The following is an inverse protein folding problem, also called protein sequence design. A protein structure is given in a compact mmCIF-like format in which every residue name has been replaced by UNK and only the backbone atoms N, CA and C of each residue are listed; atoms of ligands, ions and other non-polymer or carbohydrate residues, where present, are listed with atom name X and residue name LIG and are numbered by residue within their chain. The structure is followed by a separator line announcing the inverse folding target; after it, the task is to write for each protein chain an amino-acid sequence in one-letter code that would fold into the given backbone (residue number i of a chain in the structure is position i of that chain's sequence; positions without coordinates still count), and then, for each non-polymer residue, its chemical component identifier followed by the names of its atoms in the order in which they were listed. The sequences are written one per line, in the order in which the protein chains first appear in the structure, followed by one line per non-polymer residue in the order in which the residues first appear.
data_IF_102139477416
#
_entry.id   IF_102139477416
#
_cell.length_a   1.000
_cell.length_b   1.000
_cell.length_c   1.000
_cell.angle_alpha   90.00
_cell.angle_beta   90.00
_cell.angle_gamma   90.00
#
_symmetry.space_group_name_H-M   'P 1'
#
loop_
_entity.id
_entity.type
_entity.pdbx_description
1 polymer ?
#
# COMPACT_ATOMS: atom_id res chain seq x y z
N UNK A 1 12.84 -30.60 -2.76
CA UNK A 1 11.82 -30.64 -1.72
C UNK A 1 12.21 -29.59 -0.52
N UNK A 2 11.50 -28.11 -0.87
CA UNK A 2 11.41 -26.93 0.11
C UNK A 2 10.73 -27.51 0.99
N UNK A 3 11.33 -27.44 2.16
CA UNK A 3 10.41 -27.47 3.86
C UNK A 3 9.63 -26.70 4.28
N UNK A 4 8.56 -26.48 4.09
CA UNK A 4 7.26 -25.71 4.10
C UNK A 4 7.82 -25.08 5.99
N UNK A 5 7.98 -23.74 6.14
CA UNK A 5 7.92 -23.60 7.44
C UNK A 5 6.74 -23.86 8.28
N UNK A 6 6.49 -24.32 9.18
CA UNK A 6 5.20 -24.43 10.01
C UNK A 6 4.74 -23.51 10.61
N UNK A 7 5.71 -22.42 10.63
CA UNK A 7 5.04 -20.98 11.09
C UNK A 7 3.69 -20.49 9.72
N UNK A 8 4.08 -20.98 8.56
CA UNK A 8 3.30 -20.09 7.54
C UNK A 8 1.65 -20.51 8.11
N UNK A 9 0.65 -19.29 7.88
CA UNK A 9 -0.79 -19.77 8.16
C UNK A 9 -1.39 -20.36 7.20
N UNK A 10 -2.55 -21.61 7.50
CA UNK A 10 -2.65 -22.16 6.56
C UNK A 10 -3.91 -22.06 5.51
N UNK A 11 -3.81 -21.10 5.42
CA UNK A 11 -4.76 -20.61 4.24
C UNK A 11 -3.46 -19.86 3.02
N UNK A 12 -2.60 -19.31 3.61
CA UNK A 12 -1.37 -19.32 2.52
C UNK A 12 -0.79 -20.44 1.90
N UNK A 13 -0.53 -21.24 2.94
CA UNK A 13 0.05 -22.22 2.30
C UNK A 13 -1.04 -22.71 1.31
N UNK A 14 -2.37 -23.46 1.35
CA UNK A 14 -2.78 -23.36 0.52
C UNK A 14 -3.10 -23.13 -1.16
N UNK A 15 -3.46 -21.35 -0.99
CA UNK A 15 -2.96 -20.65 -1.76
C UNK A 15 -2.08 -20.78 -2.46
N UNK A 16 -0.45 -20.89 -2.15
CA UNK A 16 0.51 -21.16 -2.40
C UNK A 16 0.47 -22.74 -3.70
N UNK A 17 0.13 -23.62 -2.66
CA UNK A 17 0.23 -24.84 -3.53
C UNK A 17 -0.78 -24.86 -5.35
N UNK A 18 -1.97 -24.13 -4.41
CA UNK A 18 -3.01 -24.10 -5.86
C UNK A 18 -2.30 -23.07 -7.25
N UNK A 19 -1.37 -22.04 -6.55
CA UNK A 19 -0.44 -21.38 -7.49
C UNK A 19 0.60 -22.18 -8.28
N UNK A 20 1.07 -22.38 -7.57
CA UNK A 20 1.94 -23.73 -7.86
C UNK A 20 1.83 -24.73 -9.07
N UNK A 21 0.33 -25.21 -8.75
CA UNK A 21 -0.56 -26.43 -9.67
C UNK A 21 -1.08 -25.42 -10.98
N UNK A 22 -1.20 -23.98 -11.00
CA UNK A 22 -1.88 -23.35 -12.04
C UNK A 22 -0.52 -23.36 -12.39
N UNK A 23 0.69 -22.80 -12.14
CA UNK A 23 1.75 -22.49 -12.81
C UNK A 23 2.47 -22.88 -13.66
N UNK A 24 2.46 -24.15 -12.83
CA UNK A 24 3.00 -25.34 -13.72
C UNK A 24 2.37 -26.11 -15.06
N UNK A 25 0.64 -25.90 -14.70
CA UNK A 25 -0.23 -26.65 -15.47
C UNK A 25 -0.47 -27.65 -15.46
N UNK A 26 -0.81 -28.22 -14.50
CA UNK A 26 -1.68 -29.01 -13.39
C UNK A 26 -3.08 -28.28 -13.27
N UNK A 27 -3.04 -27.48 -13.06
CA UNK A 27 -4.69 -26.60 -13.42
C UNK A 27 -4.19 -26.02 -14.63
N UNK A 28 -5.04 -26.40 -15.81
CA UNK A 28 -4.73 -25.37 -16.72
C UNK A 28 -5.78 -24.30 -17.10
N UNK A 29 -5.84 -23.37 -17.56
CA UNK A 29 -7.20 -22.42 -17.98
C UNK A 29 -8.85 -23.19 -18.22
N UNK A 30 -9.43 -22.71 -17.21
CA UNK A 30 -10.89 -23.39 -17.42
C UNK A 30 -10.77 -24.65 -16.54
N UNK A 31 -9.77 -24.97 -15.92
CA UNK A 31 -9.72 -26.29 -15.12
C UNK A 31 -10.65 -25.60 -13.77
N UNK A 32 -11.70 -26.50 -13.23
CA UNK A 32 -11.62 -26.23 -12.34
C UNK A 32 -10.87 -25.97 -10.22
N UNK A 33 -10.97 -25.45 -9.76
CA UNK A 33 -10.08 -25.56 -8.60
C UNK A 33 -10.33 -26.74 -7.80
N UNK A 34 -9.97 -26.86 -6.55
CA UNK A 34 -11.01 -27.39 -5.63
C UNK A 34 -11.94 -26.94 -4.76
N UNK A 35 -12.80 -27.28 -4.76
CA UNK A 35 -14.05 -26.47 -4.39
C UNK A 35 -14.00 -26.30 -2.20
N UNK A 36 -14.41 -25.57 -1.93
CA UNK A 36 -13.98 -25.07 -0.36
C UNK A 36 -14.06 -26.59 0.88
N UNK A 37 -15.15 -27.61 0.30
CA UNK A 37 -15.01 -28.94 0.79
C UNK A 37 -14.21 -29.59 0.64
N UNK A 38 -13.92 -29.83 -0.56
CA UNK A 38 -12.51 -30.55 -0.94
C UNK A 38 -11.23 -29.77 -0.27
N UNK A 39 -11.25 -28.59 -0.28
CA UNK A 39 -10.04 -28.20 0.23
C UNK A 39 -9.58 -29.09 1.67
N UNK A 40 -11.20 -28.80 2.18
CA UNK A 40 -11.06 -28.81 3.23
C UNK A 40 -10.97 -30.65 3.73
N UNK A 41 -10.67 -31.47 3.04
CA UNK A 41 -10.96 -32.85 3.26
C UNK A 41 -9.86 -33.12 2.85
N UNK A 42 -8.54 -32.37 1.88
CA UNK A 42 -7.37 -32.43 1.44
C UNK A 42 -6.59 -32.08 2.32
N UNK A 43 -6.97 -30.97 2.93
CA UNK A 43 -5.59 -30.24 4.00
C UNK A 43 -5.89 -30.31 5.32
N UNK A 44 -7.39 -31.08 5.79
CA UNK A 44 -7.56 -31.14 7.34
C UNK A 44 -7.78 -29.72 7.89
N UNK A 45 -8.34 -28.47 7.13
CA UNK A 45 -8.73 -26.97 7.74
C UNK A 45 -9.94 -26.62 8.29
N UNK A 46 -9.63 -25.88 8.72
CA UNK A 46 -11.41 -25.62 8.95
C UNK A 46 -12.52 -24.87 7.67
N UNK A 47 -13.56 -25.00 7.15
CA UNK A 47 -13.89 -24.23 6.55
C UNK A 47 -13.83 -22.83 5.82
N UNK A 48 -13.92 -21.86 6.96
CA UNK A 48 -13.21 -20.31 7.05
C UNK A 48 -12.20 -20.31 6.40
N UNK A 49 -10.78 -21.29 6.30
CA UNK A 49 -9.68 -21.22 6.49
C UNK A 49 -9.63 -21.59 4.45
N UNK A 50 -10.53 -22.33 4.36
CA UNK A 50 -10.46 -22.68 2.98
C UNK A 50 -11.21 -22.10 2.30
N UNK A 51 -12.35 -21.42 2.52
CA UNK A 51 -13.04 -20.14 2.20
C UNK A 51 -12.27 -19.00 1.78
N UNK A 52 -11.39 -18.63 2.67
CA UNK A 52 -10.30 -17.55 2.98
C UNK A 52 -9.35 -17.80 1.23
N UNK A 53 -9.07 -18.91 1.39
CA UNK A 53 -7.93 -19.01 0.87
C UNK A 53 -8.03 -18.89 -1.06
N UNK A 54 -9.94 -19.37 -1.79
CA UNK A 54 -10.93 -19.42 -2.69
C UNK A 54 -10.66 -17.77 -2.42
N UNK A 55 -11.04 -17.06 -1.69
CA UNK A 55 -11.03 -16.14 -1.67
C UNK A 55 -9.98 -14.77 -2.25
N UNK A 56 -8.71 -14.90 -1.37
CA UNK A 56 -7.64 -14.25 -2.01
C UNK A 56 -7.18 -15.28 -3.71
N UNK A 57 -7.23 -16.01 -3.84
CA UNK A 57 -7.69 -17.05 -5.41
C UNK A 57 -8.15 -15.87 -6.56
N UNK A 58 -8.99 -15.94 -6.08
CA UNK A 58 -10.08 -14.74 -6.88
C UNK A 58 -9.72 -13.33 -6.65
N UNK A 59 -9.35 -12.67 -5.45
CA UNK A 59 -9.09 -11.30 -5.40
C UNK A 59 -7.77 -10.98 -6.44
N UNK A 60 -6.60 -12.19 -6.96
CA UNK A 60 -5.55 -11.92 -7.55
C UNK A 60 -5.87 -12.83 -8.66
N UNK A 61 -7.39 -12.74 -9.50
CA UNK A 61 -7.93 -13.23 -10.27
C UNK A 61 -7.24 -13.89 -11.18
N UNK A 62 -6.50 -15.00 -10.04
CA UNK A 62 -6.35 -16.37 -10.89
C UNK A 62 -7.51 -17.48 -10.90
N UNK A 63 -8.57 -17.23 -10.69
CA UNK A 63 -9.92 -18.17 -10.47
C UNK A 63 -11.25 -16.80 -10.74
N UNK A 64 -12.07 -17.42 -11.33
CA UNK A 64 -13.11 -16.96 -11.21
C UNK A 64 -14.45 -17.83 -10.86
N UNK A 65 -15.61 -17.46 -10.35
CA UNK A 65 -16.71 -18.18 -10.27
C UNK A 65 -17.88 -18.79 -11.49
N UNK A 66 -17.59 -19.73 -11.44
CA UNK A 66 -18.94 -19.96 -12.53
C UNK A 66 -20.28 -20.41 -12.30
N UNK A 67 -21.22 -20.25 -12.40
CA UNK A 67 -22.57 -20.36 -11.99
C UNK A 67 -23.07 -22.01 -12.14
N UNK A 68 -22.91 -23.00 -11.45
CA UNK A 68 -23.02 -24.85 -11.38
C UNK A 68 -22.21 -25.21 -11.62
N UNK A 69 -20.80 -24.50 -11.96
CA UNK A 69 -19.57 -25.07 -12.35
C UNK A 69 -18.57 -25.17 -10.96
N UNK A 70 -18.54 -24.28 -10.32
CA UNK A 70 -17.12 -23.87 -9.08
C UNK A 70 -16.75 -22.85 -9.33
N UNK A 71 -15.31 -23.21 -8.84
CA UNK A 71 -14.40 -21.71 -8.93
C UNK A 71 -13.32 -22.73 -10.02
N UNK A 72 -13.38 -21.78 -11.12
CA UNK A 72 -12.19 -22.50 -12.44
C UNK A 72 -11.27 -21.36 -12.50
N UNK A 73 -9.83 -21.59 -13.25
CA UNK A 73 -8.99 -20.90 -13.58
C UNK A 73 -8.81 -20.18 -14.47
N UNK A 74 -8.90 -19.35 -14.51
CA UNK A 74 -8.67 -17.52 -15.82
C UNK A 74 -7.19 -18.12 -16.32
N UNK A 75 -7.82 -18.54 -17.96
CA UNK A 75 -7.32 -18.39 -19.14
C UNK A 75 -7.24 -17.15 -19.66
N UNK A 76 -6.14 -16.86 -20.62
CA UNK A 76 -6.19 -15.98 -21.70
C UNK A 76 -7.56 -15.90 -22.32
N UNK A 77 -8.56 -15.10 -22.23
CA UNK A 77 -9.61 -15.39 -23.33
C UNK A 77 -9.25 -15.58 -24.80
N UNK A 78 -10.14 -16.51 -25.05
CA UNK A 78 -10.06 -16.90 -26.37
C UNK A 78 -11.10 -15.79 -27.00
N UNK A 79 -10.41 -15.41 -27.48
CA UNK A 79 -11.32 -14.02 -28.89
C UNK A 79 -11.77 -14.84 -30.03
N UNK A 80 -13.31 -15.49 -30.55
CA UNK A 80 -13.10 -15.94 -31.71
C UNK A 80 -12.25 -15.36 -32.98
N UNK A 81 -12.06 -15.97 -33.20
CA UNK A 81 -10.96 -16.26 -34.91
C UNK A 81 -11.50 -15.11 -35.61
N UNK A 82 -10.89 -14.10 -36.14
CA UNK A 82 -11.01 -13.83 -37.58
C UNK A 82 -9.92 -13.56 -37.85
N UNK A 83 -9.22 -14.49 -39.13
CA UNK A 83 -8.23 -14.03 -39.89
C UNK A 83 -7.09 -13.14 -40.05
N UNK A 84 -5.76 -13.84 -40.35
CA UNK A 84 -5.06 -13.51 -40.97
C UNK A 84 -4.61 -12.06 -41.55
N UNK A 85 -3.38 -11.36 -40.70
CA UNK A 85 -2.36 -11.54 -41.81
C UNK A 85 -1.23 -11.58 -41.66
N UNK A 86 -0.33 -12.02 -42.32
CA UNK A 86 0.75 -12.35 -42.23
C UNK A 86 2.03 -11.09 -41.94
N UNK A 87 2.38 -10.61 -40.94
CA UNK A 87 3.56 -9.58 -40.74
C UNK A 87 4.85 -9.92 -39.94
N UNK A 88 5.93 -10.55 -40.49
CA UNK A 88 7.03 -10.81 -39.84
C UNK A 88 7.58 -9.38 -38.97
N UNK A 89 7.67 -10.08 -37.96
CA UNK A 89 8.19 -9.02 -36.79
C UNK A 89 8.68 -9.51 -35.82
N UNK A 90 10.14 -9.12 -36.75
CA UNK A 90 11.44 -10.38 -35.66
C UNK A 90 11.21 -10.03 -34.29
N UNK A 91 10.81 -11.22 -33.48
CA UNK A 91 10.60 -11.70 -32.48
C UNK A 91 11.85 -11.40 -31.57
N UNK A 92 12.01 -10.32 -31.17
CA UNK A 92 13.40 -10.27 -29.81
C UNK A 92 13.10 -10.86 -28.99
N UNK A 93 14.20 -11.80 -28.60
CA UNK A 93 14.08 -12.74 -27.20
C UNK A 93 13.40 -11.53 -26.44
N UNK A 94 12.70 -12.53 -25.99
CA UNK A 94 11.74 -11.63 -24.54
C UNK A 94 12.55 -11.71 -23.44
N UNK A 95 13.16 -10.75 -23.00
CA UNK A 95 13.96 -10.32 -22.06
C UNK A 95 12.84 -10.48 -20.45
N UNK A 96 12.94 -11.67 -20.34
CA UNK A 96 12.23 -12.03 -18.93
C UNK A 96 12.09 -10.69 -18.38
N UNK A 97 10.46 -10.27 -17.89
CA UNK A 97 10.31 -9.41 -17.19
C UNK A 97 10.98 -9.45 -15.11
N UNK A 98 11.99 -8.65 -14.90
CA UNK A 98 12.26 -8.61 -14.18
C UNK A 98 11.81 -7.96 -12.71
N UNK A 99 11.89 -8.29 -11.25
CA UNK A 99 11.27 -7.54 -10.23
C UNK A 99 10.72 -6.52 -10.20
N UNK A 100 12.33 -5.83 -10.55
CA UNK A 100 12.39 -4.54 -10.55
C UNK A 100 11.28 -3.62 -11.43
N UNK A 101 11.36 -4.08 -12.70
CA UNK A 101 10.19 -3.92 -13.70
C UNK A 101 9.03 -3.76 -13.53
N UNK A 102 8.41 -4.92 -12.08
CA UNK A 102 7.22 -5.31 -11.30
C UNK A 102 6.84 -4.21 -10.75
N UNK A 103 8.00 -3.90 -9.84
CA UNK A 103 7.60 -3.14 -8.75
C UNK A 103 7.54 -1.77 -9.55
N UNK A 104 8.68 -1.00 -10.19
CA UNK A 104 7.99 0.32 -10.92
C UNK A 104 7.01 0.14 -11.57
N UNK A 105 6.47 -0.55 -12.41
CA UNK A 105 4.95 -0.66 -13.16
C UNK A 105 4.39 -0.28 -12.16
N UNK A 106 4.01 -1.26 -11.11
CA UNK A 106 2.86 -1.63 -9.80
C UNK A 106 2.56 -0.05 -9.19
N UNK A 107 4.36 0.63 -8.82
CA UNK A 107 4.13 2.15 -8.60
C UNK A 107 3.41 2.92 -8.75
N UNK A 108 4.01 2.95 -10.33
CA UNK A 108 3.21 3.93 -11.61
C UNK A 108 1.73 3.96 -10.80
N UNK A 109 1.38 2.60 -11.52
CA UNK A 109 -0.46 2.43 -11.62
C UNK A 109 -0.55 3.08 -10.09
N UNK A 110 -0.06 2.36 -8.86
CA UNK A 110 -0.81 3.09 -7.76
C UNK A 110 -0.40 4.55 -7.25
N UNK A 111 0.29 4.96 -8.34
CA UNK A 111 0.49 6.78 -8.04
C UNK A 111 -0.39 7.30 -8.42
N UNK A 112 -0.77 6.88 -9.66
CA UNK A 112 -1.78 7.56 -10.89
C UNK A 112 -3.36 6.82 -10.37
N UNK A 113 -3.63 5.45 -9.55
CA UNK A 113 -4.61 5.22 -9.99
C UNK A 113 -5.12 4.87 -8.34
N UNK A 114 -4.16 4.55 -7.61
CA UNK A 114 -4.50 4.14 -6.19
C UNK A 114 -4.06 2.76 -5.98
N UNK A 115 -4.49 2.34 -4.78
CA UNK A 115 -4.08 0.74 -4.33
C UNK A 115 -5.91 0.20 -5.07
N UNK A 116 -6.70 1.19 -5.12
CA UNK A 116 -8.05 0.12 -6.08
C UNK A 116 -7.67 -0.26 -8.19
N UNK A 117 -6.65 0.68 -8.32
CA UNK A 117 -6.44 -0.21 -9.41
C UNK A 117 -4.78 -0.90 -9.50
N UNK A 118 -4.82 -1.17 -8.66
CA UNK A 118 -3.39 -2.24 -8.71
C UNK A 118 -3.74 -3.71 -8.71
N UNK A 119 -3.90 -4.31 -9.59
CA UNK A 119 -4.20 -5.86 -9.97
C UNK A 119 -2.84 -6.48 -10.71
N UNK A 120 -3.14 -7.86 -10.28
CA UNK A 120 -1.66 -8.52 -11.10
C UNK A 120 -1.59 -8.44 -12.39
N UNK A 121 -3.23 -8.68 -13.02
CA UNK A 121 -3.58 -8.63 -14.23
C UNK A 121 -3.20 -7.08 -14.66
N UNK A 122 -3.56 -5.63 -14.48
CA UNK A 122 -3.27 -4.64 -14.82
C UNK A 122 -1.74 -4.44 -15.04
N UNK A 123 -0.96 -4.83 -14.00
CA UNK A 123 0.44 -4.90 -14.47
C UNK A 123 1.23 -5.92 -15.76
N UNK A 124 0.19 -6.66 -15.37
CA UNK A 124 0.80 -7.60 -16.90
C UNK A 124 0.73 -6.72 -18.22
N UNK A 125 -0.72 -6.37 -18.14
CA UNK A 125 -1.09 -5.59 -19.79
C UNK A 125 0.28 -4.66 -19.91
N UNK A 126 0.19 -4.00 -18.58
CA UNK A 126 1.12 -2.71 -18.97
C UNK A 126 2.37 -3.18 -19.45
N UNK A 127 3.05 -4.26 -18.91
CA UNK A 127 4.36 -4.67 -18.97
C UNK A 127 4.32 -5.52 -20.68
N UNK A 128 3.00 -5.57 -21.22
CA UNK A 128 3.18 -7.01 -22.11
C UNK A 128 3.44 -8.11 -22.09
N UNK A 129 2.83 -8.69 -20.89
CA UNK A 129 3.29 -9.85 -20.30
C UNK A 129 2.08 -11.06 -19.98
N UNK A 130 1.91 -12.33 -20.09
CA UNK A 130 1.29 -13.32 -19.53
C UNK A 130 1.68 -12.93 -17.57
N UNK A 131 -0.01 -12.81 -17.30
CA UNK A 131 -0.18 -12.93 -15.46
C UNK A 131 0.69 -13.57 -15.09
N UNK A 132 0.87 -15.18 -15.42
CA UNK A 132 1.74 -15.75 -14.78
C UNK A 132 3.05 -15.52 -14.62
N UNK A 133 3.73 -14.56 -15.90
CA UNK A 133 5.16 -14.48 -15.59
C UNK A 133 5.69 -13.60 -14.82
N UNK A 134 4.33 -12.96 -13.85
CA UNK A 134 4.66 -11.91 -12.97
C UNK A 134 5.11 -12.46 -11.56
N UNK A 135 3.80 -13.87 -11.25
CA UNK A 135 4.51 -14.77 -10.29
C UNK A 135 5.18 -15.58 -10.24
N UNK A 136 6.56 -15.85 -11.14
CA UNK A 136 7.53 -15.82 -11.11
C UNK A 136 8.37 -14.75 -10.30
N UNK A 137 8.18 -13.83 -9.97
CA UNK A 137 8.76 -12.29 -9.64
C UNK A 137 8.39 -12.20 -8.09
N UNK A 138 7.18 -12.11 -8.14
CA UNK A 138 6.68 -12.12 -6.38
C UNK A 138 5.33 -12.64 -6.72
N UNK A 139 5.20 -13.29 -5.26
CA UNK A 139 4.41 -14.47 -4.35
C UNK A 139 3.20 -13.68 -4.46
N UNK A 140 2.76 -12.55 -5.13
CA UNK A 140 1.41 -12.13 -5.02
C UNK A 140 1.21 -10.45 -4.74
N UNK A 141 0.27 -10.31 -4.59
CA UNK A 141 -0.12 -9.00 -4.38
C UNK A 141 0.27 -8.26 -2.64
N UNK A 142 0.76 -9.07 -1.45
CA UNK A 142 1.41 -8.57 -0.40
C UNK A 142 2.56 -8.50 -0.40
N UNK A 143 3.16 -9.53 -1.09
CA UNK A 143 5.17 -9.35 -1.06
C UNK A 143 5.63 -8.34 -2.28
N UNK A 144 3.99 -8.27 -3.30
CA UNK A 144 4.41 -6.87 -4.10
C UNK A 144 4.03 -5.60 -3.39
N UNK A 145 3.35 -5.77 -2.62
CA UNK A 145 3.45 -4.30 -1.86
C UNK A 145 4.44 -4.05 -0.59
N UNK A 146 4.94 -4.97 -0.40
CA UNK A 146 6.33 -4.79 0.57
C UNK A 146 7.47 -4.59 -0.20
N UNK A 147 7.23 -5.09 -1.13
CA UNK A 147 8.59 -4.46 -2.47
C UNK A 147 8.82 -2.77 -2.80
N UNK A 148 7.52 -3.31 -3.31
CA UNK A 148 6.82 -1.41 -3.83
C UNK A 148 7.20 -0.41 -2.31
N UNK A 149 6.39 -0.50 -1.06
CA UNK A 149 7.49 0.58 0.22
C UNK A 149 8.75 0.29 0.42
N UNK A 150 9.43 -1.13 0.67
CA UNK A 150 10.52 -0.63 -0.03
C UNK A 150 11.40 -0.08 -0.58
N UNK A 151 10.84 0.30 -1.87
CA UNK A 151 11.47 1.02 -2.95
C UNK A 151 11.13 2.00 -2.97
N UNK A 152 10.02 2.76 -2.22
CA UNK A 152 9.36 3.91 -1.57
C UNK A 152 10.83 4.61 -1.18
N UNK A 153 10.51 3.90 0.47
CA UNK A 153 11.69 4.14 0.79
C UNK A 153 13.17 4.05 0.52
N UNK A 154 13.57 3.47 -0.08
CA UNK A 154 14.39 3.19 -0.40
C UNK A 154 15.29 4.56 -1.83
N UNK A 155 14.29 4.70 -2.28
CA UNK A 155 14.47 6.27 -3.47
C UNK A 155 14.70 7.47 -2.63
N UNK A 156 14.00 7.63 -1.56
CA UNK A 156 14.46 8.90 -0.75
C UNK A 156 15.94 8.22 0.51
N UNK A 157 17.12 8.36 0.23
CA UNK A 157 18.32 8.33 0.93
C UNK A 157 18.28 8.98 2.06
N UNK A 158 18.26 8.10 3.44
CA UNK A 158 18.64 9.01 4.44
C UNK A 158 20.18 9.43 4.43
N UNK A 159 20.08 10.48 4.82
CA UNK A 159 21.47 11.22 5.04
C UNK A 159 22.70 10.72 5.87
N UNK A 160 23.92 10.69 4.97
CA UNK A 160 24.93 10.18 5.90
C UNK A 160 25.59 11.04 7.01
N UNK A 161 25.03 11.81 6.63
CA UNK A 161 26.12 12.79 8.00
C UNK A 161 24.58 13.66 8.98
N UNK A 162 24.31 13.37 9.74
CA UNK A 162 23.57 13.42 10.52
C UNK A 162 23.33 15.08 11.83
N UNK A 163 22.45 15.99 11.00
CA UNK A 163 22.63 17.37 11.76
C UNK A 163 22.86 17.12 13.25
N UNK A 164 22.99 18.29 13.92
CA UNK A 164 23.36 18.45 15.28
C UNK A 164 22.10 18.55 16.23
N UNK A 165 22.25 17.47 16.96
CA UNK A 165 20.78 17.69 18.18
C UNK A 165 19.82 17.04 17.53
N UNK A 166 19.14 16.11 18.29
CA UNK A 166 18.30 15.27 18.47
C UNK A 166 16.85 15.94 17.25
N UNK A 167 16.64 17.31 17.65
CA UNK A 167 15.43 17.75 17.20
C UNK A 167 15.45 18.28 15.62
N UNK A 168 16.49 18.69 15.11
CA UNK A 168 17.00 18.99 13.76
C UNK A 168 16.96 17.43 12.98
N UNK A 169 17.64 16.55 13.70
CA UNK A 169 17.02 15.07 13.48
C UNK A 169 15.95 14.47 13.20
N UNK A 170 14.74 14.57 14.16
CA UNK A 170 14.00 14.02 13.97
C UNK A 170 13.06 15.27 12.78
N UNK A 171 13.29 16.32 12.45
CA UNK A 171 12.44 17.10 12.21
C UNK A 171 13.06 16.81 10.23
N UNK A 172 14.53 16.47 9.95
CA UNK A 172 14.79 15.85 8.97
C UNK A 172 13.78 14.29 8.68
N UNK A 173 14.06 13.76 9.58
CA UNK A 173 13.32 12.32 8.96
C UNK A 173 11.71 13.03 8.67
N UNK A 174 11.18 13.11 9.54
CA UNK A 174 9.70 13.44 9.12
C UNK A 174 9.30 13.86 8.00
N UNK A 175 10.44 15.24 7.48
CA UNK A 175 10.09 15.80 6.16
C UNK A 175 10.34 14.93 5.17
N UNK A 176 11.31 13.83 5.58
CA UNK A 176 11.82 12.84 4.74
C UNK A 176 10.50 12.25 4.44
N UNK A 177 9.87 11.13 5.18
CA UNK A 177 8.72 10.38 5.25
C UNK A 177 7.86 11.22 4.53
N UNK A 178 7.36 12.83 4.89
CA UNK A 178 6.43 13.41 4.41
C UNK A 178 6.36 13.20 2.94
N UNK A 179 7.50 13.63 2.04
CA UNK A 179 7.97 13.24 0.75
C UNK A 179 8.02 12.45 0.35
N UNK A 180 7.86 10.92 0.79
CA UNK A 180 7.86 9.83 0.45
C UNK A 180 6.04 9.55 0.08
N UNK A 181 5.43 9.88 1.34
CA UNK A 181 4.00 10.03 1.00
C UNK A 181 3.64 10.64 0.43
N UNK A 182 3.53 11.96 0.38
CA UNK A 182 3.58 13.12 -0.97
C UNK A 182 3.60 12.56 -2.64
N UNK A 183 4.75 11.87 -2.60
CA UNK A 183 5.56 11.18 -4.39
C UNK A 183 4.13 10.06 -4.03
N UNK A 184 3.81 9.12 -2.97
CA UNK A 184 3.44 7.64 -2.93
C UNK A 184 2.52 7.81 -2.17
N UNK A 185 1.44 8.50 -2.01
CA UNK A 185 -0.06 8.61 -1.12
C UNK A 185 -0.66 7.41 -1.12
N UNK A 186 -0.75 6.42 -1.60
CA UNK A 186 -0.83 4.71 -1.66
C UNK A 186 -0.47 4.59 -0.15
N UNK A 187 0.72 4.99 -0.02
CA UNK A 187 1.86 3.83 0.98
C UNK A 187 1.59 4.45 2.44
N UNK A 188 0.31 5.36 2.76
CA UNK A 188 0.02 5.56 3.90
C UNK A 188 -0.77 4.39 4.65
N UNK A 189 -1.49 3.79 3.54
CA UNK A 189 -2.82 2.70 3.73
C UNK A 189 -1.93 1.39 3.71
N UNK A 190 -0.84 1.12 3.33
CA UNK A 190 -0.04 -0.10 3.15
C UNK A 190 0.59 -0.39 4.81
N UNK A 191 1.26 0.74 5.38
CA UNK A 191 2.12 0.90 6.74
C UNK A 191 0.87 1.05 7.35
N UNK A 192 1.63 0.12 8.63
CA UNK A 192 0.65 0.03 9.69
C UNK A 192 1.61 0.12 11.08
N UNK A 193 1.11 0.77 12.02
CA UNK A 193 2.38 0.73 13.20
C UNK A 193 1.96 -0.40 13.86
N UNK A 194 0.64 -1.70 14.34
CA UNK A 194 0.30 -2.44 14.88
C UNK A 194 0.72 -3.82 13.98
N UNK A 195 1.00 -3.49 12.29
CA UNK A 195 1.54 -4.88 11.96
C UNK A 195 2.67 -4.09 11.37
N UNK A 196 3.48 -4.01 11.82
CA UNK A 196 5.03 -3.06 11.09
C UNK A 196 5.65 -3.98 9.63
N UNK A 197 5.97 -3.23 8.55
CA UNK A 197 6.27 -3.35 7.64
C UNK A 197 7.79 -4.14 7.85
N UNK A 198 8.40 -4.96 7.34
CA UNK A 198 9.49 -5.72 7.21
C UNK A 198 10.15 -5.27 6.46
N UNK A 199 10.17 -4.18 5.89
CA UNK A 199 10.67 -3.62 5.07
C UNK A 199 12.60 -2.83 5.22
N UNK A 200 13.85 -3.40 4.12
CA UNK A 200 14.57 -3.11 4.95
C UNK A 200 14.75 -1.80 5.03
N UNK A 201 14.66 -0.61 4.13
CA UNK A 201 14.69 0.97 4.40
C UNK A 201 13.67 1.30 5.13
N UNK A 202 12.36 0.84 5.12
CA UNK A 202 11.22 1.32 5.68
C UNK A 202 11.91 1.00 7.67
N UNK A 203 12.52 -0.11 7.71
CA UNK A 203 13.70 0.06 9.21
C UNK A 203 14.34 0.66 9.57
N UNK A 204 15.31 1.13 8.75
CA UNK A 204 16.44 1.80 8.83
C UNK A 204 16.13 3.45 9.10
N UNK A 205 14.50 4.08 8.58
CA UNK A 205 14.40 5.22 9.16
C UNK A 205 13.73 5.04 10.70
N UNK A 206 13.46 3.78 11.41
CA UNK A 206 12.93 3.62 12.64
C UNK A 206 14.40 3.37 13.21
N UNK A 207 15.39 2.99 12.99
CA UNK A 207 16.95 3.11 13.43
C UNK A 207 17.16 4.46 13.34
N UNK A 208 17.16 5.31 12.37
CA UNK A 208 17.19 6.76 12.53
C UNK A 208 16.85 7.54 13.39
N UNK A 209 15.71 7.47 13.73
CA UNK A 209 14.93 8.19 14.69
C UNK A 209 15.62 7.52 16.07
N UNK A 210 15.93 6.18 16.33
CA UNK A 210 16.03 5.72 17.65
C UNK A 210 17.42 6.22 17.92
N UNK A 211 17.98 6.36 16.79
CA UNK A 211 19.79 7.21 17.14
C UNK A 211 19.42 8.39 17.88
N UNK A 212 18.75 9.23 16.83
CA UNK A 212 18.78 10.46 17.21
C UNK A 212 18.09 10.92 19.04
N UNK A 213 17.69 9.81 19.38
CA UNK A 213 16.95 9.81 20.87
C UNK A 213 17.52 8.97 21.84
N UNK A 214 18.91 8.29 21.33
CA UNK A 214 19.57 7.53 22.17
C UNK A 214 20.74 8.51 22.77
N UNK A 215 21.17 8.34 24.21
CA UNK A 215 21.52 8.88 24.98
C UNK A 215 21.15 9.93 25.80
N UNK A 216 19.52 10.14 25.95
CA UNK A 216 19.06 11.06 26.82
C UNK A 216 18.33 10.74 27.74
N UNK A 217 19.02 9.30 28.15
CA UNK A 217 18.24 9.46 29.53
C UNK A 217 17.00 8.63 29.40
N UNK A 218 16.32 8.18 28.17
CA UNK A 218 15.01 7.69 28.20
C UNK A 218 15.19 6.11 28.11
N UNK A 219 13.89 5.33 28.77
CA UNK A 219 14.61 3.99 28.50
C UNK A 219 13.52 3.41 27.15
N UNK A 220 13.99 2.00 27.01
CA UNK A 220 13.88 1.78 25.30
C UNK A 220 11.94 1.73 25.22
N UNK A 221 11.30 2.07 26.17
CA UNK A 221 9.89 1.40 25.63
C UNK A 221 9.23 3.05 25.45
N UNK A 222 9.81 4.40 26.16
CA UNK A 222 9.52 5.60 26.14
C UNK A 222 10.15 6.47 24.47
N UNK A 223 11.32 5.81 24.41
CA UNK A 223 11.83 6.06 23.03
C UNK A 223 11.29 4.93 22.02
N UNK A 224 10.81 4.21 21.74
CA UNK A 224 9.84 3.57 20.64
C UNK A 224 8.67 4.13 20.71
N UNK A 225 8.20 4.60 21.64
CA UNK A 225 6.81 5.39 21.84
C UNK A 225 6.83 6.58 21.25
N UNK A 226 7.74 7.11 21.72
CA UNK A 226 8.37 8.88 21.00
C UNK A 226 8.28 8.64 19.59
N UNK A 227 9.15 7.77 18.81
CA UNK A 227 9.26 7.47 17.70
C UNK A 227 8.08 6.79 16.65
N UNK A 228 7.21 5.56 17.46
CA UNK A 228 6.03 5.66 16.96
C UNK A 228 4.84 6.53 16.55
N UNK A 229 5.10 7.49 17.76
CA UNK A 229 3.94 8.66 17.55
C UNK A 229 4.34 10.11 16.62
N UNK A 230 5.66 10.24 16.53
CA UNK A 230 6.01 10.62 14.90
C UNK A 230 5.38 10.29 13.76
N UNK A 231 6.09 9.02 13.82
CA UNK A 231 5.70 8.23 12.62
C UNK A 231 4.34 8.40 12.37
N UNK A 232 3.23 7.61 13.35
CA UNK A 232 2.44 7.86 13.22
C UNK A 232 1.15 9.12 12.93
N UNK A 233 1.98 10.13 13.39
CA UNK A 233 1.74 11.76 13.10
C UNK A 233 2.11 11.63 11.31
N UNK A 234 3.31 11.72 10.72
CA UNK A 234 3.50 11.78 9.60
C UNK A 234 2.22 10.89 8.62
N UNK A 235 2.34 9.66 8.69
CA UNK A 235 1.64 8.43 8.19
C UNK A 235 -0.09 8.93 8.42
N UNK A 236 -0.53 9.39 9.46
CA UNK A 236 -1.78 9.78 10.09
C UNK A 236 -2.22 11.09 8.86
N UNK A 237 -1.46 12.09 8.90
CA UNK A 237 -1.67 13.11 8.09
C UNK A 237 -1.88 12.29 6.69
N UNK A 238 -1.04 11.97 6.23
CA UNK A 238 -1.21 11.43 5.40
C UNK A 238 -2.07 10.46 4.06
N UNK A 239 -2.41 9.84 4.87
CA UNK A 239 -4.05 9.32 4.69
C UNK A 239 -4.90 10.43 4.42
N UNK A 240 -4.96 11.45 4.42
CA UNK A 240 -5.71 12.31 3.60
C UNK A 240 -5.06 13.14 2.05
N UNK A 241 -4.22 12.59 1.96
CA UNK A 241 -3.24 13.05 0.99
C UNK A 241 -3.85 11.99 -0.39
N UNK A 242 -4.06 10.52 0.01
CA UNK A 242 -5.04 9.72 -0.73
C UNK A 242 -6.28 9.82 -1.18
N UNK A 243 -6.99 10.44 0.42
CA UNK A 243 -8.54 10.91 -0.01
C UNK A 243 -8.59 12.09 -0.37
N UNK A 244 -7.74 13.15 -0.67
CA UNK A 244 -8.33 14.04 -1.22
C UNK A 244 -8.19 13.76 -3.22
N UNK A 245 -7.31 12.74 -3.12
CA UNK A 245 -6.75 12.86 -4.55
C UNK A 245 -7.93 11.69 -5.27
N UNK A 246 -8.90 10.84 -4.47
CA UNK A 246 -9.70 10.09 -4.82
C UNK A 246 -11.04 11.15 -4.98
N UNK A 247 -11.24 11.95 -3.69
CA UNK A 247 -12.27 12.54 -4.26
C UNK A 247 -12.47 13.21 -5.11
N UNK A 248 -11.06 14.05 -5.49
CA UNK A 248 -11.07 15.36 -6.59
C UNK A 248 -11.25 14.16 -8.03
N UNK A 249 -10.94 12.60 -8.30
CA UNK A 249 -10.82 11.95 -8.78
C UNK A 249 -12.58 11.39 -9.73
N UNK A 250 -13.20 11.29 -8.63
CA UNK A 250 -14.66 10.61 -8.31
C UNK A 250 -15.63 12.27 -8.91
N UNK A 251 -15.25 13.52 -8.46
CA UNK A 251 -16.10 14.84 -8.46
C UNK A 251 -15.50 15.71 -9.28
N UNK A 252 -14.59 15.50 -10.12
CA UNK A 252 -13.39 16.85 -10.16
C UNK A 252 -13.14 18.11 -9.75
N UNK A 253 -13.69 17.94 -8.64
CA UNK A 253 -12.88 19.02 -7.79
C UNK A 253 -12.20 19.29 -6.81
N UNK A 254 -11.67 19.99 -6.67
CA UNK A 254 -10.24 20.03 -5.90
C UNK A 254 -11.21 20.37 -4.18
N UNK A 255 -10.30 20.23 -3.41
CA UNK A 255 -10.96 20.15 -1.95
C UNK A 255 -11.29 21.77 -1.38
N UNK A 256 -11.09 22.74 -2.02
CA UNK A 256 -10.70 24.01 -2.30
C UNK A 256 -12.12 24.34 -2.73
N UNK A 257 -12.47 23.77 -4.10
CA UNK A 257 -13.71 23.74 -5.11
C UNK A 257 -14.69 23.04 -4.28
N UNK A 258 -14.49 22.01 -3.77
CA UNK A 258 -15.60 21.31 -2.85
C UNK A 258 -15.68 22.74 -1.21
N UNK A 259 -15.16 22.77 -0.75
CA UNK A 259 -15.08 23.61 0.17
C UNK A 259 -16.46 24.82 -0.11
N UNK A 260 -16.17 25.18 -1.27
CA UNK A 260 -16.95 26.86 -2.03
C UNK A 260 -18.25 25.95 -2.16
N UNK A 261 -18.71 24.63 -2.40
CA UNK A 261 -19.57 23.85 -2.94
C UNK A 261 -20.44 23.90 -1.30
N UNK A 262 -19.47 24.03 -0.19
CA UNK A 262 -20.17 23.51 0.91
C UNK A 262 -20.91 24.59 1.60
N UNK A 263 -20.27 25.75 0.94
CA UNK A 263 -20.33 27.42 2.09
C UNK A 263 -22.11 27.82 2.00
N UNK A 264 -22.81 27.83 1.58
CA UNK A 264 -24.59 27.50 2.13
C UNK A 264 -24.72 26.66 3.00
N UNK A 265 -24.49 25.42 3.01
CA UNK A 265 -24.60 24.46 4.07
C UNK A 265 -23.86 24.81 5.17
N UNK A 266 -22.89 25.37 5.43
CA UNK A 266 -22.29 25.95 6.59
C UNK A 266 -22.35 26.98 6.93
N UNK A 267 -22.97 28.37 6.11
CA UNK A 267 -23.60 29.44 6.59
C UNK A 267 -25.14 28.90 7.65
N UNK A 268 -25.78 28.06 7.25
CA UNK A 268 -26.94 27.49 7.69
C UNK A 268 -26.49 26.88 8.92
N UNK A 269 -25.42 26.14 9.32
CA UNK A 269 -25.06 25.32 10.53
C UNK A 269 -24.77 26.48 11.28
N UNK A 270 -23.78 27.68 11.12
CA UNK A 270 -23.13 28.65 11.32
C UNK A 270 -24.13 29.83 12.28
N UNK A 271 -25.86 30.00 11.01
CA UNK A 271 -26.55 30.95 11.85
C UNK A 271 -27.73 30.30 12.73
N UNK A 272 -27.53 29.09 12.93
CA UNK A 272 -28.16 28.38 14.06
C UNK A 272 -28.04 28.87 15.40
N UNK A 273 -26.51 29.31 15.84
CA UNK A 273 -25.96 30.02 16.91
C UNK A 273 -25.23 28.33 17.84
N UNK A 274 -25.62 27.72 17.39
CA UNK A 274 -25.16 26.30 17.92
C UNK A 274 -23.49 26.14 18.12
N UNK A 275 -23.13 26.41 17.10
CA UNK A 275 -21.52 26.51 16.67
C UNK A 275 -20.62 27.66 16.84
N UNK A 276 -20.86 28.40 17.96
CA UNK A 276 -20.09 30.05 17.79
C UNK A 276 -18.86 30.09 18.00
N UNK A 277 -17.92 29.26 17.74
CA UNK A 277 -16.62 29.19 18.32
C UNK A 277 -16.23 28.64 16.09
N UNK A 278 -16.79 27.70 15.65
CA UNK A 278 -16.73 27.58 14.06
C UNK A 278 -17.13 28.88 13.58
N UNK A 279 -18.39 29.48 13.61
CA UNK A 279 -18.92 30.69 12.93
C UNK A 279 -17.85 31.84 13.56
N UNK A 280 -16.97 32.20 14.12
CA UNK A 280 -15.59 32.67 14.61
C UNK A 280 -14.57 32.73 13.56
N UNK A 281 -14.46 31.29 13.32
CA UNK A 281 -13.42 30.79 12.73
C UNK A 281 -13.76 31.29 10.89
N UNK A 282 -15.15 30.98 10.45
CA UNK A 282 -15.31 31.28 9.23
C UNK A 282 -15.06 32.17 8.90
N UNK A 283 -15.17 33.51 9.79
CA UNK A 283 -14.76 34.80 9.50
C UNK A 283 -13.62 35.38 9.24
N UNK A 284 -12.29 34.33 9.46
CA UNK A 284 -10.89 34.44 9.20
C UNK A 284 -10.40 33.65 7.81
N UNK A 285 -9.19 34.24 7.42
CA UNK A 285 -8.96 33.12 6.38
C UNK A 285 -8.16 32.92 7.06
N UNK A 286 -8.50 31.45 6.77
CA UNK A 286 -7.58 30.18 7.55
C UNK A 286 -6.73 29.01 6.16
N UNK A 287 -5.68 29.30 5.84
CA UNK A 287 -4.93 28.34 4.99
C UNK A 287 -4.64 26.94 5.84
N UNK A 288 -5.80 25.93 5.75
CA UNK A 288 -5.80 24.72 6.17
C UNK A 288 -5.61 23.98 5.29
N UNK A 289 -4.57 23.48 4.89
CA UNK A 289 -3.95 22.02 4.15
C UNK A 289 -3.44 21.07 4.83
N UNK A 290 -2.95 20.31 4.22
CA UNK A 290 -2.39 18.92 4.52
C UNK A 290 -1.00 19.17 5.15
N UNK A 291 -0.30 20.13 4.29
CA UNK A 291 1.32 20.14 4.76
C UNK A 291 1.24 21.46 6.02
N UNK A 292 0.24 22.32 5.86
CA UNK A 292 0.18 23.35 6.71
C UNK A 292 0.29 22.26 7.98
N UNK A 293 -1.22 21.37 8.12
CA UNK A 293 -1.20 20.45 9.62
C UNK A 293 -0.20 19.16 9.91
N UNK A 294 0.84 18.73 8.51
CA UNK A 294 1.53 18.15 9.07
C UNK A 294 2.60 19.24 9.78
N UNK A 295 3.07 20.16 9.32
CA UNK A 295 4.45 20.74 9.73
C UNK A 295 3.77 21.67 11.43
N UNK A 296 2.64 22.12 11.29
CA UNK A 296 2.05 22.56 12.73
C UNK A 296 2.22 21.30 13.79
N UNK A 297 1.43 19.73 13.25
CA UNK A 297 1.80 18.99 13.89
C UNK A 297 2.59 18.49 14.47
N UNK A 298 4.01 18.51 13.37
CA UNK A 298 5.60 17.97 13.64
C UNK A 298 6.18 18.78 14.89
N UNK A 299 6.11 20.36 15.08
CA UNK A 299 6.38 21.38 15.60
C UNK A 299 5.95 20.92 17.11
N UNK A 300 4.46 21.13 16.86
CA UNK A 300 4.05 20.90 18.90
C UNK A 300 4.16 19.39 19.55
N UNK A 301 4.45 18.58 18.37
CA UNK A 301 4.95 16.90 18.90
C UNK A 301 6.65 17.32 19.03
N UNK A 302 7.55 17.90 18.47
CA UNK A 302 8.69 18.17 18.31
C UNK A 302 9.29 18.49 20.07
N UNK A 303 8.50 19.97 20.14
CA UNK A 303 8.24 20.86 21.70
C UNK A 303 7.77 20.12 22.96
N UNK A 304 6.76 19.03 22.79
CA UNK A 304 6.32 18.10 23.64
C UNK A 304 7.41 17.21 23.91
N UNK A 305 8.35 16.68 22.75
CA UNK A 305 9.69 15.82 23.32
C UNK A 305 10.74 16.63 23.64
N UNK A 306 10.70 18.07 23.71
CA UNK A 306 11.85 18.43 24.44
C UNK A 306 11.71 18.57 25.34
N UNK A 307 10.62 18.48 26.25
CA UNK A 307 10.12 18.34 27.53
C UNK A 307 10.51 17.22 28.70
N UNK A 308 10.69 16.06 27.26
CA UNK A 308 11.19 14.83 27.86
C UNK A 308 12.56 14.70 27.65
N UNK A 309 13.25 14.90 26.66
CA UNK A 309 14.71 15.43 26.58
C UNK A 309 15.73 16.08 28.02
N UNK A 310 14.81 17.26 28.06
CA UNK A 310 15.92 18.69 28.76
C UNK A 310 15.92 19.31 27.53
N UNK A 311 16.64 20.12 28.11
CA UNK A 311 17.64 21.44 26.99
C UNK A 311 18.30 20.93 26.01
#
# INVERSE_FOLDING_TARGET
VTEIDDSTPPYLRIVGELRRRIAVGELGPGDRVPSTRQIVREWGVAMATASRALTLLRQEELVRAVPGVGMVVIGPESTPAGRSARGDARRRPARGVTRDQVVRTATGIADAEGLAGLSMRRIATELDVPTMSLYRQVRGKEQLLLLMADAAFAAQRLPRTFPPGWRAQLELLCRLQWSIYRRHPWLAQVISVTRPLLAPHAVAHTEWALRAVAGHGLDHHTQLHLVATLANHVRGTAVNLQQGAEAEQDTGLTDDEWMVTQAEVLAGLFTAGEFPHLARLSRSEIDLNVDSLFEFGLQRLLDGVAKLLGP
#
